data_IF_063682866255
#
_entry.id   IF_063682866255
#
_cell.length_a   1.000
_cell.length_b   1.000
_cell.length_c   1.000
_cell.angle_alpha   90.00
_cell.angle_beta   90.00
_cell.angle_gamma   90.00
#
_symmetry.space_group_name_H-M   'P 1'
#
loop_
_entity.id
_entity.type
_entity.pdbx_description
1 polymer ?
#
# COMPACT_ATOMS: atom_id res chain seq x y z
N UNK A 1 2.49 17.21 -17.13
CA UNK A 1 1.42 18.14 -15.86
C UNK A 1 1.83 17.15 -14.94
N UNK A 2 2.09 17.12 -13.41
CA UNK A 2 2.20 16.35 -12.80
C UNK A 2 0.54 16.05 -11.86
N UNK A 3 -0.21 15.32 -12.06
CA UNK A 3 -1.95 15.15 -11.95
C UNK A 3 -2.05 15.36 -10.32
N UNK A 4 -0.98 15.72 -9.22
CA UNK A 4 -1.43 15.97 -7.68
C UNK A 4 -1.62 14.78 -7.17
N UNK A 5 -1.50 13.40 -7.99
CA UNK A 5 -1.95 11.72 -7.15
C UNK A 5 -0.72 11.58 -6.05
N UNK A 6 -1.20 11.48 -5.11
CA UNK A 6 0.10 11.00 -3.88
C UNK A 6 -0.52 9.16 -4.05
N UNK A 7 0.99 8.43 -4.20
CA UNK A 7 0.63 7.35 -3.70
C UNK A 7 1.62 7.06 -3.13
N UNK A 8 1.15 5.26 -2.38
CA UNK A 8 2.25 4.92 -1.72
C UNK A 8 2.79 3.89 -2.09
N UNK A 9 4.19 3.99 -2.01
CA UNK A 9 4.77 3.41 -2.81
C UNK A 9 5.97 1.49 -2.00
N UNK A 10 5.70 0.58 -1.68
CA UNK A 10 6.41 -0.47 -1.38
C UNK A 10 7.35 -0.62 -2.06
N UNK A 11 8.38 -0.90 -1.63
CA UNK A 11 9.45 -1.60 -1.73
C UNK A 11 9.83 -2.76 -1.48
N UNK A 12 9.89 -3.91 -2.23
CA UNK A 12 9.90 -5.49 -2.02
C UNK A 12 11.68 -5.42 -2.27
N UNK A 13 11.94 -6.78 -1.09
CA UNK A 13 13.41 -6.91 -1.42
C UNK A 13 13.40 -8.50 -1.74
N UNK A 14 14.39 -9.25 -1.59
CA UNK A 14 14.55 -10.66 -1.51
C UNK A 14 13.62 -11.45 -2.98
N UNK A 15 13.15 -10.75 -3.54
CA UNK A 15 12.10 -11.38 -4.69
C UNK A 15 12.90 -11.66 -6.20
N UNK A 16 12.64 -13.06 -7.01
CA UNK A 16 13.13 -13.14 -8.49
C UNK A 16 11.73 -12.09 -9.07
N UNK A 17 12.31 -12.25 -10.59
CA UNK A 17 11.25 -11.93 -11.16
C UNK A 17 10.02 -12.69 -11.38
N UNK A 18 9.56 -14.05 -11.47
CA UNK A 18 9.09 -14.73 -11.19
C UNK A 18 7.81 -14.45 -10.18
N UNK A 19 8.69 -14.78 -8.83
CA UNK A 19 8.14 -14.34 -7.72
C UNK A 19 7.15 -12.86 -7.77
N UNK A 20 7.70 -11.84 -8.03
CA UNK A 20 7.45 -10.65 -8.35
C UNK A 20 6.29 -10.46 -9.39
N UNK A 21 6.40 -10.91 -10.57
CA UNK A 21 5.10 -11.12 -10.92
C UNK A 21 4.27 -12.05 -10.83
N UNK A 22 4.36 -12.82 -10.48
CA UNK A 22 2.87 -13.46 -9.89
C UNK A 22 2.39 -12.89 -8.55
N UNK A 23 2.83 -12.16 -7.76
CA UNK A 23 2.40 -11.44 -6.19
C UNK A 23 1.67 -10.62 -7.02
N UNK A 24 1.86 -9.64 -8.15
CA UNK A 24 1.32 -8.70 -8.92
C UNK A 24 -0.16 -9.12 -9.28
N UNK A 25 0.66 -10.28 -10.05
CA UNK A 25 -0.74 -10.79 -10.93
C UNK A 25 -1.52 -11.05 -9.07
N UNK A 26 -1.08 -11.84 -8.25
CA UNK A 26 -2.35 -12.35 -7.64
C UNK A 26 -2.58 -10.80 -6.98
N UNK A 27 -2.39 -9.90 -6.48
CA UNK A 27 -2.91 -8.61 -5.83
C UNK A 27 -3.90 -8.10 -6.94
N UNK A 28 -3.43 -7.61 -7.92
CA UNK A 28 -4.19 -6.82 -8.95
C UNK A 28 -5.19 -7.82 -9.63
N UNK A 29 -5.96 -8.98 -8.70
CA UNK A 29 -6.89 -9.85 -9.21
C UNK A 29 -7.63 -10.40 -8.26
N UNK A 30 -7.28 -9.40 -6.94
CA UNK A 30 -8.11 -8.91 -5.48
C UNK A 30 -8.95 -7.65 -5.74
N UNK A 31 -9.94 -7.91 -6.01
CA UNK A 31 -10.78 -6.87 -6.37
C UNK A 31 -12.00 -6.76 -5.87
N UNK A 32 -11.77 -5.79 -4.52
CA UNK A 32 -12.60 -5.93 -3.78
C UNK A 32 -12.68 -4.37 -3.03
N UNK A 33 -13.93 -3.86 -2.11
CA UNK A 33 -13.81 -2.38 -1.63
C UNK A 33 -13.15 -1.83 -0.08
N UNK A 34 -12.70 -3.40 0.06
CA UNK A 34 -12.30 -3.19 1.64
C UNK A 34 -10.60 -3.98 0.91
N UNK A 35 -10.04 -4.07 -0.07
CA UNK A 35 -8.49 -4.72 -0.30
C UNK A 35 -8.06 -3.88 -0.96
N UNK A 36 -7.37 -2.84 -0.94
CA UNK A 36 -6.30 -1.71 -1.74
C UNK A 36 -5.77 -2.87 -2.48
N UNK A 37 -5.99 -2.86 -4.16
CA UNK A 37 -5.16 -3.26 -5.11
C UNK A 37 -4.09 -2.17 -5.86
N UNK A 38 -2.75 -3.02 -5.83
CA UNK A 38 -1.82 -1.56 -6.68
C UNK A 38 -2.17 -0.87 -7.87
N UNK A 39 -2.24 0.02 -8.10
CA UNK A 39 -2.11 1.35 -9.20
C UNK A 39 -1.33 0.94 -10.22
N UNK A 40 0.22 0.17 -9.89
CA UNK A 40 1.29 -0.10 -10.93
C UNK A 40 2.26 -0.59 -10.33
N UNK A 41 3.67 -0.59 -11.09
CA UNK A 41 4.74 -1.78 -10.34
C UNK A 41 5.68 -1.16 -11.41
N UNK A 42 7.18 -1.51 -11.00
CA UNK A 42 8.40 -1.30 -11.54
C UNK A 42 9.19 -2.28 -10.76
N UNK A 43 9.71 -2.83 -12.01
CA UNK A 43 11.15 -4.28 -11.60
C UNK A 43 12.59 -3.76 -12.23
N UNK A 44 12.96 -3.92 -11.72
CA UNK A 44 14.51 -3.50 -12.09
C UNK A 44 15.70 -4.82 -10.99
N UNK A 45 16.17 -5.24 -11.68
CA UNK A 45 17.37 -5.95 -11.01
C UNK A 45 17.68 -5.62 -9.37
N UNK A 46 17.42 -4.46 -9.09
CA UNK A 46 17.84 -3.64 -7.71
C UNK A 46 16.95 -3.15 -6.86
N UNK A 47 15.94 -2.77 -7.68
CA UNK A 47 14.62 -2.09 -6.96
C UNK A 47 13.01 -2.57 -7.46
N UNK A 48 12.00 -3.44 -6.83
CA UNK A 48 11.51 -3.79 -7.13
C UNK A 48 9.85 -3.07 -6.48
N UNK A 49 9.09 -1.93 -7.01
CA UNK A 49 8.32 -0.83 -6.14
C UNK A 49 7.35 -1.63 -6.61
N UNK A 50 5.92 -1.44 -5.59
CA UNK A 50 4.59 -1.93 -5.66
C UNK A 50 3.77 -0.32 -5.47
N UNK A 51 3.11 0.26 -6.39
CA UNK A 51 2.22 1.38 -5.98
C UNK A 51 1.32 1.03 -5.90
N UNK A 52 0.41 1.97 -5.08
CA UNK A 52 -1.07 1.78 -4.56
C UNK A 52 -1.39 3.21 -4.49
N UNK A 53 -2.36 3.24 -3.82
CA UNK A 53 -3.24 4.36 -3.20
C UNK A 53 -2.57 5.23 -2.34
N UNK A 54 -2.67 6.12 -2.25
CA UNK A 54 -2.04 6.39 -0.76
C UNK A 54 -2.84 6.74 0.20
N UNK A 55 -3.35 5.95 1.56
CA UNK A 55 -3.98 6.15 3.15
C UNK A 55 -4.15 6.85 3.68
N UNK A 56 -4.46 8.15 3.63
CA UNK A 56 -4.14 9.37 4.56
C UNK A 56 -4.69 9.13 5.71
N UNK A 57 -5.59 8.11 6.01
CA UNK A 57 -5.40 7.66 7.64
C UNK A 57 -4.60 7.23 8.50
N UNK A 58 -3.74 6.51 7.26
CA UNK A 58 -2.90 5.27 8.29
C UNK A 58 -2.82 4.15 8.50
N UNK A 59 -2.18 3.50 9.25
CA UNK A 59 -2.65 1.89 9.66
C UNK A 59 -3.74 2.23 10.89
N UNK A 60 -4.29 0.79 10.88
CA UNK A 60 -5.45 0.82 11.72
C UNK A 60 -4.94 0.35 12.64
N UNK A 61 -3.71 -0.28 12.67
CA UNK A 61 -2.65 -1.16 13.93
C UNK A 61 -2.39 -0.05 14.72
N UNK A 62 -1.81 1.51 14.37
CA UNK A 62 -1.15 2.70 14.51
C UNK A 62 -2.62 3.22 15.35
N UNK A 63 -3.21 3.42 14.54
CA UNK A 63 -4.48 4.11 15.65
C UNK A 63 -4.85 3.55 16.55
N UNK A 64 -4.95 2.07 16.78
CA UNK A 64 -5.51 1.40 18.16
C UNK A 64 -5.00 1.36 18.93
N UNK A 65 -3.27 1.39 18.97
CA UNK A 65 -2.55 0.69 20.05
C UNK A 65 -0.89 2.28 20.08
N UNK A 66 -1.35 2.87 19.36
CA UNK A 66 0.37 4.09 19.70
C UNK A 66 -0.42 4.76 20.80
N UNK A 67 0.45 4.70 21.86
CA UNK A 67 0.36 5.12 23.68
C UNK A 67 0.82 6.45 23.04
N UNK A 68 0.73 7.63 22.12
CA UNK A 68 0.97 9.37 21.72
C UNK A 68 -0.28 9.58 21.16
N UNK A 69 -0.80 10.67 22.00
CA UNK A 69 -1.20 11.97 21.25
C UNK A 69 -2.76 12.60 20.74
N UNK A 70 -2.99 13.78 21.19
CA UNK A 70 -4.14 14.60 21.19
C UNK A 70 -4.98 14.40 19.88
N UNK A 71 -4.48 13.96 18.56
CA UNK A 71 -5.47 14.15 17.80
C UNK A 71 -5.75 12.49 17.03
N UNK A 72 -6.15 11.97 18.62
CA UNK A 72 -6.62 10.75 18.23
C UNK A 72 -7.72 10.56 17.07
N UNK A 73 -7.81 9.94 16.16
CA UNK A 73 -9.02 9.65 14.94
C UNK A 73 -10.09 9.13 15.56
N UNK A 74 -10.96 9.48 16.06
CA UNK A 74 -12.15 9.11 16.84
C UNK A 74 -12.75 7.78 15.73
N UNK A 75 -12.90 6.74 15.76
CA UNK A 75 -13.38 5.86 15.17
C UNK A 75 -14.68 5.64 15.25
N UNK A 76 -15.94 6.20 14.56
CA UNK A 76 -16.88 6.00 14.27
C UNK A 76 -17.56 4.45 14.03
N UNK A 77 -16.69 3.55 14.97
CA UNK A 77 -17.41 2.14 14.34
C UNK A 77 -18.92 1.59 15.28
N UNK A 78 -19.92 1.70 14.39
CA UNK A 78 -21.08 0.88 14.96
C UNK A 78 -20.66 -0.45 16.77
#
# INVERSE_FOLDING_TARGET
>A
MRNGVTVAVKRMRDMNRVEFEEHIQMLGDLRHPNVLSPVGYHYRREEKLIVSEFMPRGSLLYVLHSDQRPDRVVLDWP
#
